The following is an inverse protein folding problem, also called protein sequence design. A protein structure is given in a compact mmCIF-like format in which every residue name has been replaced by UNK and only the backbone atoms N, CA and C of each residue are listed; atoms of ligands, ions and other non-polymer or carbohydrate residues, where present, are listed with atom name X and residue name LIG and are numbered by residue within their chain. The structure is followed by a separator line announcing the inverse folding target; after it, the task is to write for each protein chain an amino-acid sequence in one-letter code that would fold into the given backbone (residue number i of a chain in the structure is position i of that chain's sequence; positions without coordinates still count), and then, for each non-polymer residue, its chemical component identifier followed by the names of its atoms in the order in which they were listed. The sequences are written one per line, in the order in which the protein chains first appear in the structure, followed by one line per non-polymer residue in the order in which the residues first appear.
data_IF_531976900202
#
_entry.id   IF_531976900202
#
_cell.length_a   1.000
_cell.length_b   1.000
_cell.length_c   1.000
_cell.angle_alpha   90.00
_cell.angle_beta   90.00
_cell.angle_gamma   90.00
#
_symmetry.space_group_name_H-M   'P 1'
#
loop_
_entity.id
_entity.type
_entity.pdbx_description
1 polymer ?
#
# COMPACT_ATOMS: atom_id res chain seq x y z
N UNK A 1 44.84 -0.91 38.23
CA UNK A 1 43.48 -0.71 38.83
C UNK A 1 43.09 0.53 38.23
N UNK A 2 42.16 1.12 37.01
CA UNK A 2 40.51 0.22 37.15
C UNK A 2 39.78 0.62 35.71
N UNK A 3 39.44 -0.83 35.16
CA UNK A 3 38.05 -1.39 34.58
C UNK A 3 37.57 -0.29 33.60
N UNK A 4 37.54 -0.95 32.56
CA UNK A 4 36.34 -1.16 31.37
C UNK A 4 34.93 -1.26 32.24
N UNK A 5 34.32 0.09 31.71
CA UNK A 5 32.62 -0.92 30.86
C UNK A 5 31.80 0.76 30.27
N UNK A 6 31.27 0.22 29.58
CA UNK A 6 29.90 1.18 28.87
C UNK A 6 29.91 0.33 28.04
N UNK A 7 29.21 -0.41 27.90
CA UNK A 7 28.56 -1.45 26.51
C UNK A 7 27.98 -0.54 25.37
N UNK A 8 27.89 -0.77 24.34
CA UNK A 8 26.93 -0.40 23.13
C UNK A 8 26.40 -1.65 22.99
N UNK A 9 25.31 -1.79 24.05
CA UNK A 9 24.30 -2.76 23.78
C UNK A 9 23.19 -1.88 22.99
N UNK A 10 23.55 -1.94 21.94
CA UNK A 10 22.82 -1.27 20.51
C UNK A 10 22.49 -2.93 19.52
N UNK A 11 21.45 -3.34 20.06
CA UNK A 11 21.04 -4.42 19.25
C UNK A 11 21.03 -4.09 17.48
N UNK A 12 21.25 -4.87 16.80
CA UNK A 12 21.17 -4.85 15.06
C UNK A 12 20.15 -3.51 14.74
N UNK A 13 20.08 -2.83 14.74
CA UNK A 13 18.95 -1.84 13.99
C UNK A 13 18.94 -2.73 12.66
N UNK A 14 17.38 -3.13 12.95
CA UNK A 14 16.77 -3.52 11.44
C UNK A 14 17.51 -2.58 10.31
N UNK A 15 18.17 -3.17 9.02
CA UNK A 15 18.63 -2.46 8.06
C UNK A 15 17.34 -1.86 7.21
N UNK A 16 17.76 -0.56 7.29
CA UNK A 16 16.78 0.71 6.22
C UNK A 16 16.93 -0.31 4.77
N UNK A 17 15.52 -0.14 4.10
CA UNK A 17 15.08 -0.82 3.17
C UNK A 17 15.45 0.16 1.99
N UNK A 18 16.38 0.55 1.49
CA UNK A 18 16.43 2.35 0.47
C UNK A 18 15.40 2.23 -0.90
N UNK A 19 15.49 0.68 -1.24
CA UNK A 19 14.42 0.54 -2.35
C UNK A 19 13.01 0.97 -1.72
N UNK A 20 12.23 0.08 -0.55
CA UNK A 20 11.19 0.46 -0.17
C UNK A 20 10.94 1.90 0.61
N UNK A 21 11.58 2.78 0.79
CA UNK A 21 11.59 4.44 1.09
C UNK A 21 11.79 4.78 -0.26
N UNK A 22 12.28 4.36 -1.20
CA UNK A 22 12.24 4.75 -2.97
C UNK A 22 10.71 4.77 -3.37
N UNK A 23 10.15 3.18 -3.25
CA UNK A 23 9.21 3.08 -3.73
C UNK A 23 7.72 3.76 -3.10
N UNK A 24 7.65 4.14 -1.73
CA UNK A 24 6.71 5.02 -1.11
C UNK A 24 6.88 6.32 -1.62
N UNK A 25 8.45 7.10 -1.81
CA UNK A 25 8.72 8.16 -1.89
C UNK A 25 8.09 8.69 -3.57
N UNK A 26 8.30 7.57 -4.42
CA UNK A 26 7.59 7.24 -5.85
C UNK A 26 6.44 7.52 -5.75
N UNK A 27 5.53 6.81 -4.91
CA UNK A 27 4.35 6.45 -5.12
C UNK A 27 3.68 7.78 -4.53
N UNK A 28 4.06 8.29 -3.56
CA UNK A 28 3.65 9.91 -2.55
C UNK A 28 3.66 10.90 -3.85
N UNK A 29 4.98 10.82 -4.03
CA UNK A 29 4.99 12.32 -5.34
C UNK A 29 4.52 12.08 -6.87
N UNK A 30 3.91 10.90 -7.32
CA UNK A 30 3.22 10.50 -8.15
C UNK A 30 1.55 10.78 -8.00
N UNK A 31 1.13 10.65 -6.89
CA UNK A 31 -0.29 10.63 -5.93
C UNK A 31 -0.35 12.58 -6.11
N UNK A 32 0.42 12.74 -5.35
CA UNK A 32 0.42 14.32 -5.22
C UNK A 32 0.40 15.13 -7.26
N UNK A 33 1.31 14.69 -7.70
CA UNK A 33 1.10 15.41 -8.97
C UNK A 33 -0.20 14.83 -9.70
N UNK A 34 -0.55 13.60 -9.74
CA UNK A 34 -1.88 13.51 -10.13
C UNK A 34 -2.91 14.36 -9.30
N UNK A 35 -3.03 14.89 -7.85
CA UNK A 35 -3.87 15.74 -7.34
C UNK A 35 -3.39 17.11 -8.12
N UNK A 36 -2.29 17.01 -8.33
CA UNK A 36 -1.78 18.54 -8.92
C UNK A 36 -2.63 19.21 -10.49
N UNK A 37 -2.13 18.01 -10.72
CA UNK A 37 -2.87 18.08 -12.63
C UNK A 37 -4.10 18.04 -12.26
N UNK A 38 -5.26 17.67 -11.65
CA UNK A 38 -6.90 17.86 -11.80
C UNK A 38 -7.01 18.95 -10.91
N UNK A 39 -6.02 19.92 -10.31
CA UNK A 39 -6.37 21.56 -9.74
C UNK A 39 -6.02 22.50 -10.83
N UNK A 40 -5.16 22.25 -10.90
CA UNK A 40 -4.40 23.59 -11.79
C UNK A 40 -4.85 23.22 -13.45
N UNK A 41 -4.85 22.33 -14.70
CA UNK A 41 -5.53 22.33 -15.47
C UNK A 41 -6.57 22.54 -15.98
N UNK A 42 -7.24 23.04 -16.29
CA UNK A 42 -8.61 23.53 -16.73
C UNK A 42 -9.09 22.39 -17.92
N UNK A 43 -8.01 22.16 -18.64
CA UNK A 43 -8.19 20.69 -19.55
C UNK A 43 -7.40 19.81 -19.19
N UNK A 44 -7.33 18.69 -18.77
CA UNK A 44 -6.26 17.38 -18.09
C UNK A 44 -5.81 16.45 -19.85
N UNK A 45 -5.03 16.33 -20.35
CA UNK A 45 -4.21 15.64 -20.86
C UNK A 45 -5.14 14.49 -20.75
N UNK A 46 -5.75 13.50 -21.78
CA UNK A 46 -6.06 12.54 -22.33
C UNK A 46 -5.05 11.61 -21.22
N UNK A 47 -3.60 11.41 -21.44
CA UNK A 47 -2.82 10.82 -20.64
C UNK A 47 -2.79 11.13 -19.05
N UNK A 48 -3.17 12.08 -18.75
CA UNK A 48 -3.21 12.24 -17.07
C UNK A 48 -4.40 12.61 -16.45
N UNK A 49 -5.04 12.07 -17.01
CA UNK A 49 -6.81 12.28 -16.69
C UNK A 49 -6.55 10.83 -15.73
N UNK A 50 -7.84 10.45 -14.84
CA UNK A 50 -8.07 9.56 -14.15
C UNK A 50 -9.29 9.34 -13.25
N UNK A 51 -9.50 8.44 -12.76
CA UNK A 51 -10.77 8.24 -12.14
C UNK A 51 -12.47 8.20 -13.63
N UNK A 52 -12.28 7.37 -14.73
CA UNK A 52 -12.87 7.72 -15.47
C UNK A 52 -13.39 6.32 -16.02
N UNK A 53 -14.47 5.51 -14.97
CA UNK A 53 -15.15 4.63 -15.12
C UNK A 53 -14.33 3.23 -15.52
N UNK A 54 -14.61 2.77 -16.76
CA UNK A 54 -13.71 1.47 -17.17
C UNK A 54 -12.04 1.38 -18.15
N UNK A 55 -12.27 2.76 -18.16
CA UNK A 55 -11.12 3.12 -19.10
C UNK A 55 -9.75 3.16 -17.82
N UNK A 56 -8.80 2.06 -18.17
CA UNK A 56 -7.13 2.00 -17.68
C UNK A 56 -6.62 3.06 -18.11
N UNK A 57 -6.43 4.08 -16.65
CA UNK A 57 -5.73 5.26 -17.11
C UNK A 57 -4.19 5.34 -16.62
N UNK A 58 -3.08 5.59 -16.52
CA UNK A 58 -1.50 5.35 -15.79
C UNK A 58 -1.76 5.95 -14.45
N UNK A 59 -2.24 6.96 -14.34
CA UNK A 59 -2.72 8.04 -12.93
C UNK A 59 -3.70 7.13 -12.04
N UNK A 60 -4.34 6.34 -12.16
CA UNK A 60 -5.20 5.43 -11.47
C UNK A 60 -4.33 4.25 -10.76
N UNK A 61 -3.34 3.67 -10.83
CA UNK A 61 -2.37 3.48 -10.06
C UNK A 61 -1.71 4.29 -8.58
N UNK A 62 -1.45 5.42 -8.66
CA UNK A 62 -0.72 5.98 -7.63
C UNK A 62 -1.25 5.23 -6.32
N UNK A 63 -2.35 5.69 -6.02
CA UNK A 63 -3.18 5.70 -4.74
C UNK A 63 -2.86 3.85 -4.65
N UNK A 64 -3.48 2.94 -5.22
CA UNK A 64 -3.54 2.05 -5.32
C UNK A 64 -2.19 1.13 -4.87
N UNK A 65 -1.10 1.87 -5.28
CA UNK A 65 0.54 1.45 -5.19
C UNK A 65 0.94 1.63 -4.46
N UNK A 66 0.43 2.71 -3.33
CA UNK A 66 0.61 3.53 -1.99
C UNK A 66 -0.52 2.59 -0.74
N UNK A 67 -1.53 2.40 -1.18
CA UNK A 67 -2.41 1.67 0.13
C UNK A 67 -1.80 -0.27 0.18
N UNK A 68 -1.26 -0.66 -1.34
CA UNK A 68 -0.67 -1.81 -0.89
C UNK A 68 1.24 -1.37 -0.44
N UNK A 69 1.59 -0.48 -0.24
CA UNK A 69 2.78 -0.28 0.47
C UNK A 69 2.33 -0.26 1.62
N UNK A 70 1.71 0.75 2.41
CA UNK A 70 0.93 0.69 3.85
C UNK A 70 0.63 -1.14 3.86
N UNK A 71 0.51 -1.62 3.60
CA UNK A 71 0.52 -3.51 3.81
C UNK A 71 2.34 -3.77 3.75
N UNK A 72 2.61 -3.56 3.11
CA UNK A 72 4.05 -4.00 3.32
C UNK A 72 4.72 -2.98 4.34
N UNK A 73 4.65 -1.84 4.93
CA UNK A 73 5.19 -1.19 5.56
C UNK A 73 5.02 -2.16 7.05
N UNK A 74 3.63 -2.39 7.11
CA UNK A 74 3.13 -2.93 8.65
C UNK A 74 4.02 -3.77 9.34
N UNK A 75 4.41 -4.69 9.00
CA UNK A 75 5.04 -5.90 9.59
C UNK A 75 5.99 -5.31 9.60
N UNK A 76 7.31 -4.22 9.39
CA UNK A 76 8.27 -3.23 9.70
C UNK A 76 8.04 -2.59 10.99
N UNK A 77 6.59 -2.10 10.59
CA UNK A 77 5.98 -1.08 12.02
C UNK A 77 6.06 -1.64 13.22
N UNK A 78 5.54 -3.13 13.08
CA UNK A 78 4.98 -3.50 14.47
C UNK A 78 6.18 -4.33 14.85
N UNK A 79 7.22 -4.67 13.98
CA UNK A 79 8.33 -4.93 14.75
C UNK A 79 8.96 -4.17 14.87
N UNK A 80 9.54 -3.01 15.07
CA UNK A 80 10.07 -1.63 15.27
C UNK A 80 9.69 -1.79 17.02
N UNK A 81 8.30 -1.31 16.50
CA UNK A 81 7.51 -1.15 18.05
C UNK A 81 7.81 -1.82 19.05
N UNK A 82 7.95 -3.27 19.04
CA UNK A 82 8.60 -4.56 19.53
C UNK A 82 9.62 -4.54 20.17
N UNK A 83 10.80 -4.28 18.96
CA UNK A 83 12.17 -3.86 19.36
C UNK A 83 12.19 -2.74 20.39
N UNK A 84 11.24 -1.60 20.57
CA UNK A 84 11.24 -0.49 20.79
C UNK A 84 11.02 -0.99 22.59
N UNK A 85 10.70 -2.06 23.02
CA UNK A 85 10.23 -2.81 24.11
C UNK A 85 8.53 -2.39 24.33
N UNK A 86 7.82 -2.09 23.14
CA UNK A 86 6.56 -1.89 23.70
C UNK A 86 5.69 -3.91 23.50
N UNK A 87 4.62 -4.05 24.15
CA UNK A 87 3.99 -5.34 23.96
C UNK A 87 3.69 -5.28 22.52
N UNK A 88 3.21 -7.00 21.89
CA UNK A 88 2.95 -6.91 20.82
C UNK A 88 1.64 -6.57 20.25
N UNK A 89 0.64 -6.46 21.95
CA UNK A 89 -0.31 -5.76 21.31
C UNK A 89 -0.97 -4.13 21.58
N UNK A 90 0.35 -3.53 22.58
CA UNK A 90 0.94 -2.35 22.12
C UNK A 90 1.02 -1.77 21.05
N UNK A 91 2.21 -2.36 20.12
CA UNK A 91 2.31 -2.47 18.76
C UNK A 91 1.24 -2.24 17.49
N UNK A 92 0.11 -2.97 17.69
CA UNK A 92 -0.72 -3.19 17.13
C UNK A 92 -2.24 -2.13 17.33
N UNK A 93 -1.99 -1.58 19.00
CA UNK A 93 -3.35 -0.54 19.05
C UNK A 93 -2.30 0.43 18.29
N UNK A 94 -0.93 1.11 18.34
CA UNK A 94 -0.50 2.16 17.79
C UNK A 94 -0.95 2.29 16.51
N UNK A 95 -0.61 1.00 15.58
CA UNK A 95 -0.89 1.07 14.30
C UNK A 95 -2.13 1.25 13.51
N UNK A 96 -3.29 0.69 14.74
CA UNK A 96 -4.49 1.32 14.95
C UNK A 96 -4.93 2.85 15.09
N UNK A 97 -4.46 3.24 15.86
CA UNK A 97 -4.35 4.69 16.01
C UNK A 97 -4.20 5.34 15.22
N UNK A 98 -3.16 5.27 14.61
CA UNK A 98 -2.25 5.79 13.44
C UNK A 98 -3.38 6.00 12.09
N UNK A 99 -3.80 4.70 11.97
CA UNK A 99 -4.83 4.78 11.04
C UNK A 99 -6.75 5.05 11.53
N UNK A 100 -6.98 4.92 12.30
CA UNK A 100 -7.65 6.01 13.14
C UNK A 100 -7.51 7.62 13.36
N UNK A 101 -6.59 8.06 13.15
CA UNK A 101 -6.15 9.30 13.33
C UNK A 101 -6.40 9.84 11.45
N UNK A 102 -5.78 8.89 10.43
CA UNK A 102 -5.96 9.01 9.13
C UNK A 102 -7.56 8.92 8.88
N UNK A 103 -8.03 8.35 9.16
CA UNK A 103 -9.74 8.35 8.98
C UNK A 103 -10.21 9.69 9.48
N UNK A 104 -9.73 10.24 10.71
CA UNK A 104 -10.26 11.37 11.71
C UNK A 104 -9.78 12.22 10.20
N UNK A 105 -8.73 12.60 10.54
CA UNK A 105 -8.10 13.55 9.36
C UNK A 105 -8.55 14.16 7.72
N UNK A 106 -9.16 12.16 7.69
CA UNK A 106 -10.01 12.76 5.73
C UNK A 106 -10.96 13.34 6.16
N UNK A 107 -11.54 12.53 7.22
CA UNK A 107 -13.05 13.27 7.64
C UNK A 107 -13.13 14.58 7.62
N UNK A 108 -11.98 15.22 8.33
CA UNK A 108 -12.23 16.41 8.34
C UNK A 108 -11.85 17.39 7.57
N UNK A 109 -10.72 16.83 6.55
CA UNK A 109 -10.66 17.62 5.12
C UNK A 109 -11.63 17.41 4.00
N UNK A 110 -12.16 16.51 4.18
CA UNK A 110 -13.56 16.39 3.39
C UNK A 110 -14.38 17.21 3.39
N UNK A 111 -14.84 17.31 4.83
CA UNK A 111 -15.70 18.65 5.50
C UNK A 111 -15.53 20.25 5.22
N UNK A 112 -13.61 20.46 5.70
CA UNK A 112 -13.33 21.54 4.73
C UNK A 112 -13.58 22.11 3.53
N UNK A 113 -13.10 21.04 2.79
CA UNK A 113 -13.49 20.79 1.33
C UNK A 113 -14.55 21.32 0.78
N UNK A 114 -15.41 20.69 1.27
CA UNK A 114 -16.85 20.42 0.78
C UNK A 114 -17.72 22.09 1.42
N UNK A 115 -16.88 22.74 2.36
CA UNK A 115 -17.99 23.71 2.91
C UNK A 115 -18.93 23.35 3.58
N UNK A 116 -18.95 22.36 4.03
CA UNK A 116 -20.47 21.58 4.93
C UNK A 116 -19.75 20.46 5.78
N UNK A 117 -20.78 20.26 6.89
CA UNK A 117 -20.85 19.40 7.95
C UNK A 117 -21.36 18.37 7.80
N UNK A 118 -20.63 17.19 7.45
CA UNK A 118 -21.33 15.73 6.76
C UNK A 118 -20.84 14.50 6.76
N UNK A 119 -20.89 13.57 6.98
CA UNK A 119 -20.09 12.21 7.07
C UNK A 119 -19.96 11.98 5.56
N UNK A 120 -18.27 12.06 4.90
CA UNK A 120 -18.17 12.09 4.03
C UNK A 120 -16.97 11.01 4.12
N UNK A 121 -17.37 9.88 3.02
CA UNK A 121 -15.68 8.40 2.94
C UNK A 121 -15.48 9.84 1.66
N UNK A 122 -13.97 8.53 1.63
CA UNK A 122 -12.75 9.29 0.70
C UNK A 122 -11.95 8.73 0.86
N UNK A 123 -10.28 8.99 -0.22
CA UNK A 123 -9.76 8.53 0.08
C UNK A 123 -9.01 7.96 1.46
N UNK A 124 -8.60 9.27 1.98
CA UNK A 124 -8.08 8.48 3.50
C UNK A 124 -8.48 7.67 3.95
N UNK A 125 -10.16 7.99 4.59
CA UNK A 125 -10.48 6.90 4.88
C UNK A 125 -10.53 5.57 4.48
N UNK A 126 -10.79 5.37 3.19
CA UNK A 126 -10.36 4.13 2.27
C UNK A 126 -9.19 3.63 2.68
N UNK A 127 -7.69 4.25 2.58
CA UNK A 127 -6.57 4.14 3.15
C UNK A 127 -6.47 3.48 4.45
N UNK A 128 -7.32 4.29 5.39
CA UNK A 128 -6.70 3.89 6.74
C UNK A 128 -7.64 2.56 7.09
N UNK A 129 -9.36 2.62 6.40
CA UNK A 129 -10.14 0.89 6.57
C UNK A 129 -8.83 -0.03 6.15
N UNK A 130 -8.50 0.09 4.79
CA UNK A 130 -7.48 -0.82 4.48
C UNK A 130 -6.14 -1.54 5.93
N UNK A 131 -5.53 -0.46 6.15
CA UNK A 131 -4.57 -0.29 7.28
C UNK A 131 -5.31 -0.92 8.32
N UNK A 132 -6.42 -0.63 9.16
CA UNK A 132 -6.83 -1.41 10.28
C UNK A 132 -7.09 -2.63 9.88
N UNK A 133 -7.96 -3.15 8.71
CA UNK A 133 -7.69 -4.33 8.49
C UNK A 133 -6.74 -5.29 8.80
N UNK A 134 -6.08 -4.46 8.19
CA UNK A 134 -4.85 -5.65 7.57
C UNK A 134 -3.42 -5.89 9.54
N UNK A 135 -4.00 -4.27 10.11
CA UNK A 135 -3.25 -4.52 11.58
C UNK A 135 -4.10 -5.60 12.37
N UNK A 136 -5.57 -5.41 11.85
CA UNK A 136 -6.03 -6.42 12.80
C UNK A 136 -5.65 -8.37 12.52
N UNK A 137 -5.86 -8.84 10.74
CA UNK A 137 -4.98 -9.51 10.50
C UNK A 137 -3.46 -9.62 10.93
N UNK A 138 -2.68 -8.87 10.84
CA UNK A 138 -1.51 -9.13 11.48
C UNK A 138 -0.43 -10.06 11.76
N UNK A 139 -1.46 -11.33 12.55
CA UNK A 139 -1.22 -11.91 13.39
C UNK A 139 -1.46 -13.68 13.01
N UNK A 140 -2.69 -13.37 11.54
CA UNK A 140 -3.66 -14.44 11.03
C UNK A 140 -2.41 -15.34 9.93
N UNK A 141 -2.90 -16.37 10.18
CA UNK A 141 -2.06 -17.16 9.42
C UNK A 141 -2.24 -16.85 7.93
N UNK A 142 -0.78 -17.11 6.77
CA UNK A 142 -1.00 -16.21 5.48
C UNK A 142 -2.41 -16.81 4.91
N UNK A 143 -2.20 -17.96 5.02
CA UNK A 143 -3.64 -18.56 4.41
C UNK A 143 -5.24 -18.11 4.53
N UNK A 144 -5.08 -17.74 6.45
CA UNK A 144 -6.29 -17.15 6.54
C UNK A 144 -6.50 -15.29 5.51
N UNK A 145 -5.35 -14.93 5.38
CA UNK A 145 -5.31 -13.34 5.26
C UNK A 145 -5.37 -13.79 3.41
N UNK A 146 -5.19 -14.79 2.92
CA UNK A 146 -5.08 -15.06 1.45
C UNK A 146 -7.03 -15.17 1.11
N UNK A 147 -7.20 -16.45 1.95
CA UNK A 147 -8.56 -16.80 2.07
C UNK A 147 -9.21 -15.44 2.06
N UNK A 148 -9.43 -14.24 2.71
CA UNK A 148 -9.62 -13.20 3.02
C UNK A 148 -9.94 -12.03 1.73
N UNK A 149 -8.74 -12.81 1.44
CA UNK A 149 -8.44 -11.40 0.01
C UNK A 149 -9.28 -12.16 -1.21
N UNK A 150 -9.30 -12.61 -1.10
CA UNK A 150 -9.94 -13.92 -2.22
C UNK A 150 -11.34 -13.99 -2.12
N UNK A 151 -11.61 -14.08 -0.77
CA UNK A 151 -13.20 -13.89 -0.48
C UNK A 151 -13.49 -12.19 -0.75
N UNK A 152 -12.87 -11.19 -0.86
CA UNK A 152 -13.04 -9.89 -1.05
C UNK A 152 -13.17 -9.82 -2.32
N UNK A 153 -12.13 -10.48 -3.29
CA UNK A 153 -12.10 -10.25 -4.73
C UNK A 153 -13.40 -10.57 -5.40
N UNK A 154 -14.07 -11.95 -4.96
CA UNK A 154 -15.22 -12.47 -5.24
C UNK A 154 -16.51 -11.62 -4.71
N UNK A 155 -16.75 -11.04 -4.05
CA UNK A 155 -17.68 -10.52 -3.67
C UNK A 155 -17.68 -9.43 -4.41
N UNK A 156 -16.52 -8.04 -4.42
CA UNK A 156 -16.53 -7.20 -5.69
C UNK A 156 -15.91 -7.48 -7.26
N UNK A 157 -16.96 -8.32 -7.45
CA UNK A 157 -16.53 -8.73 -8.68
C UNK A 157 -17.84 -8.65 -9.87
N UNK A 158 -18.83 -7.51 -9.01
CA UNK A 158 -19.74 -7.65 -9.88
C UNK A 158 -21.17 -7.08 -9.25
N UNK A 159 -21.87 -7.42 -8.51
CA UNK A 159 -23.45 -6.82 -7.41
C UNK A 159 -22.91 -6.36 -6.13
N UNK A 160 -21.91 -6.01 -5.32
CA UNK A 160 -21.19 -5.60 -4.18
C UNK A 160 -20.51 -4.64 -4.91
N UNK A 161 -20.02 -4.19 -5.84
CA UNK A 161 -19.26 -3.42 -6.43
C UNK A 161 -20.27 -1.52 -5.96
N UNK A 162 -19.55 -1.07 -5.56
CA UNK A 162 -20.14 0.32 -5.62
C UNK A 162 -19.24 1.65 -5.26
N UNK A 163 -19.26 2.83 -5.58
CA UNK A 163 -17.94 3.68 -5.63
C UNK A 163 -17.23 3.75 -4.14
N UNK A 164 -16.09 3.53 -4.68
CA UNK A 164 -14.82 2.67 -3.30
C UNK A 164 -14.86 3.88 -2.53
N UNK A 165 -15.02 5.52 -2.45
CA UNK A 165 -15.18 6.21 -1.99
C UNK A 165 -16.41 6.96 -1.39
N UNK A 166 -17.39 6.31 -1.97
CA UNK A 166 -18.78 6.22 -1.42
C UNK A 166 -19.06 6.01 0.19
N UNK A 167 -18.66 5.15 0.41
CA UNK A 167 -19.13 4.05 1.46
C UNK A 167 -17.87 3.32 1.88
N UNK A 168 -18.24 2.73 3.57
CA UNK A 168 -17.00 2.23 3.86
C UNK A 168 -17.18 0.55 3.49
N UNK A 169 -18.50 -0.05 3.11
CA UNK A 169 -18.50 -1.50 2.47
C UNK A 169 -17.69 -1.40 1.73
N UNK A 170 -18.12 -0.05 0.15
CA UNK A 170 -17.72 0.08 -0.98
C UNK A 170 -16.01 -0.03 -1.01
N UNK A 171 -15.50 0.48 0.31
CA UNK A 171 -14.28 0.86 0.26
C UNK A 171 -13.27 -0.74 0.46
N UNK A 172 -13.90 -1.50 0.90
CA UNK A 172 -13.84 -3.05 1.29
C UNK A 172 -13.18 -3.91 0.23
N UNK A 173 -13.55 -3.26 -1.03
CA UNK A 173 -12.93 -3.57 -2.56
C UNK A 173 -11.48 -3.76 -2.54
N UNK A 174 -10.79 -2.04 -2.07
CA UNK A 174 -9.31 -2.35 -1.98
C UNK A 174 -9.05 -2.69 -1.13
N UNK A 175 -9.49 -3.43 -0.23
CA UNK A 175 -8.56 -4.25 1.11
C UNK A 175 -7.59 -5.31 0.35
N UNK A 176 -7.95 -6.18 -0.33
CA UNK A 176 -7.03 -6.96 -0.74
C UNK A 176 -6.05 -6.56 -0.97
N UNK A 177 -5.47 -5.29 -1.77
CA UNK A 177 -4.28 -4.49 -2.16
C UNK A 177 -3.87 -5.00 -0.64
N UNK A 178 -3.80 -3.58 0.25
CA UNK A 178 -3.56 -3.77 1.39
C UNK A 178 -2.71 -5.25 2.06
N UNK A 179 -3.80 -6.30 1.96
CA UNK A 179 -3.42 -7.31 2.62
C UNK A 179 -2.58 -8.19 1.93
N UNK A 180 -2.38 -8.17 0.55
CA UNK A 180 -1.64 -8.77 -0.77
C UNK A 180 -0.03 -7.97 -0.09
N UNK A 181 -0.44 -6.85 -0.06
CA UNK A 181 1.29 -5.85 0.83
C UNK A 181 1.43 -6.14 1.79
N UNK A 182 0.79 -6.88 2.96
CA UNK A 182 1.19 -7.36 4.36
C UNK A 182 1.50 -8.66 4.14
N UNK A 183 0.76 -9.68 2.97
CA UNK A 183 1.79 -11.02 2.99
C UNK A 183 2.96 -10.95 2.18
N UNK A 184 3.44 -9.55 1.51
CA UNK A 184 5.16 -9.71 0.84
C UNK A 184 5.61 -8.67 1.76
N UNK A 185 4.88 -7.61 2.79
CA UNK A 185 5.91 -6.93 3.93
C UNK A 185 6.59 -8.25 4.32
N UNK A 186 5.74 -9.54 5.11
CA UNK A 186 6.70 -10.95 5.64
C UNK A 186 7.53 -11.33 4.99
N UNK A 187 7.83 -11.01 4.02
CA UNK A 187 9.03 -11.84 2.73
C UNK A 187 9.96 -10.75 2.70
N UNK A 188 10.01 -9.66 3.04
CA UNK A 188 10.76 -8.51 3.08
C UNK A 188 12.39 -8.69 3.13
N UNK A 189 13.26 -8.81 2.71
CA UNK A 189 14.78 -9.32 2.99
C UNK A 189 14.98 -8.48 4.49
N UNK A 190 16.04 -9.27 5.57
CA UNK A 190 16.56 -9.24 6.64
C UNK A 190 18.06 -8.75 6.76
N UNK A 191 18.36 -9.28 5.90
CA UNK A 191 19.47 -9.10 4.98
C UNK A 191 19.53 -9.38 3.59
N UNK A 192 19.18 -7.53 3.12
CA UNK A 192 19.83 -7.23 2.09
C UNK A 192 20.35 -7.99 0.87
N UNK A 193 21.33 -7.58 1.25
CA UNK A 193 22.75 -7.86 0.68
C UNK A 193 23.16 -9.74 0.03
N UNK A 194 22.25 -10.29 0.42
CA UNK A 194 22.09 -11.62 0.20
C UNK A 194 20.66 -11.70 -0.23
N UNK A 195 19.54 -11.72 0.69
CA UNK A 195 18.10 -11.86 0.09
C UNK A 195 17.47 -10.85 -1.02
N UNK A 196 18.26 -9.85 -1.41
CA UNK A 196 17.31 -8.96 -2.11
C UNK A 196 17.18 -9.95 -3.89
N UNK A 197 17.81 -10.44 -4.11
CA UNK A 197 17.98 -11.48 -5.31
C UNK A 197 16.65 -12.36 -5.22
N UNK A 198 16.91 -12.76 -4.34
CA UNK A 198 15.45 -13.56 -4.47
C UNK A 198 14.12 -12.99 -4.02
N UNK A 199 14.34 -12.15 -3.12
CA UNK A 199 12.81 -10.94 -3.08
C UNK A 199 12.51 -10.53 -4.34
N UNK A 200 13.31 -9.81 -5.50
CA UNK A 200 13.11 -9.51 -6.67
C UNK A 200 12.22 -10.79 -7.61
N UNK A 201 12.84 -11.64 -7.18
CA UNK A 201 12.39 -12.75 -8.49
C UNK A 201 10.94 -13.06 -7.70
N UNK A 202 10.58 -13.19 -6.18
CA UNK A 202 9.53 -13.62 -5.63
C UNK A 202 8.34 -12.68 -6.02
N UNK A 203 8.45 -11.57 -5.77
CA UNK A 203 7.61 -10.28 -5.97
C UNK A 203 7.34 -10.31 -7.43
N UNK A 204 8.88 -10.46 -8.58
CA UNK A 204 8.22 -10.26 -10.03
C UNK A 204 7.20 -11.15 -10.40
N UNK A 205 7.65 -13.02 -9.57
CA UNK A 205 6.44 -14.01 -10.11
C UNK A 205 5.22 -13.83 -9.35
N UNK A 206 5.10 -13.78 -8.45
CA UNK A 206 4.05 -12.73 -7.58
C UNK A 206 3.13 -11.85 -8.56
N UNK A 207 3.56 -10.29 -9.00
CA UNK A 207 3.42 -9.57 -10.15
C UNK A 207 2.85 -9.99 -11.04
N UNK A 208 3.49 -11.37 -11.89
CA UNK A 208 2.96 -11.70 -13.12
C UNK A 208 1.88 -12.36 -12.79
N UNK A 209 1.87 -13.65 -11.92
CA UNK A 209 0.16 -14.07 -11.03
C UNK A 209 -0.81 -12.95 -11.27
N UNK A 210 -0.82 -12.23 -10.35
CA UNK A 210 -1.69 -10.89 -10.13
C UNK A 210 -1.87 -10.14 -11.78
N UNK A 211 -1.55 -10.02 -12.57
CA UNK A 211 -1.46 -9.38 -13.66
C UNK A 211 -2.46 -10.80 -14.95
N UNK A 212 -1.80 -12.01 -14.59
CA UNK A 212 -2.73 -13.30 -15.00
C UNK A 212 -4.07 -13.47 -14.64
N UNK A 213 -4.27 -12.79 -13.27
CA UNK A 213 -5.40 -13.18 -12.75
C UNK A 213 -6.34 -11.98 -12.80
N UNK A 214 -6.00 -10.77 -13.42
CA UNK A 214 -6.26 -9.55 -13.55
C UNK A 214 -6.98 -9.72 -14.80
N UNK A 215 -5.96 -10.14 -15.94
CA UNK A 215 -6.33 -10.68 -17.18
C UNK A 215 -7.36 -11.74 -17.61
N UNK A 216 -7.26 -12.89 -16.53
CA UNK A 216 -8.58 -13.71 -16.30
C UNK A 216 -9.74 -12.76 -15.44
N UNK A 217 -10.17 -12.22 -14.81
CA UNK A 217 -11.27 -11.47 -14.52
C UNK A 217 -11.82 -10.62 -15.48
N UNK A 218 -10.85 -9.77 -16.58
CA UNK A 218 -11.63 -9.11 -17.05
C UNK A 218 -11.97 -9.91 -18.46
N UNK A 219 -11.36 -11.01 -19.07
CA UNK A 219 -11.80 -11.49 -20.16
C UNK A 219 -13.41 -12.63 -19.28
N UNK A 220 -13.41 -12.57 -17.74
CA UNK A 220 -15.09 -13.22 -17.54
C UNK A 220 -15.85 -11.83 -17.32
N UNK A 221 -15.92 -10.89 -18.23
CA UNK A 221 -16.64 -9.78 -18.43
C UNK A 221 -16.55 -8.51 -17.37
N UNK A 222 -15.24 -8.71 -16.25
CA UNK A 222 -15.02 -7.65 -15.23
C UNK A 222 -14.42 -6.17 -15.67
N UNK A 223 -15.18 -5.38 -15.97
CA UNK A 223 -14.30 -4.26 -16.84
C UNK A 223 -13.37 -3.67 -15.50
N UNK A 224 -11.77 -3.11 -16.22
CA UNK A 224 -11.14 -2.17 -15.52
C UNK A 224 -11.37 -1.23 -14.65
N UNK A 225 -12.44 -0.77 -13.66
CA UNK A 225 -12.87 0.04 -12.86
C UNK A 225 -11.99 0.75 -11.68
N UNK A 226 -11.03 1.54 -11.70
CA UNK A 226 -10.72 1.83 -10.30
C UNK A 226 -12.17 2.79 -9.41
N UNK A 227 -12.70 3.33 -10.12
CA UNK A 227 -14.28 4.10 -9.37
C UNK A 227 -15.44 2.94 -7.96
N UNK A 228 -15.01 1.89 -9.36
CA UNK A 228 -15.59 0.56 -8.27
C UNK A 228 -15.02 -0.22 -8.19
N UNK A 229 -13.70 -0.42 -8.08
CA UNK A 229 -12.83 -1.03 -7.39
C UNK A 229 -12.98 -2.83 -7.94
N UNK A 230 -12.90 -2.81 -9.37
CA UNK A 230 -13.32 -3.82 -9.46
C UNK A 230 -12.32 -5.15 -9.02
N UNK A 231 -12.54 -6.34 -9.14
CA UNK A 231 -11.28 -7.34 -8.71
C UNK A 231 -10.22 -7.07 -9.97
N UNK A 232 -11.03 -7.10 -11.34
CA UNK A 232 -10.01 -7.05 -12.50
C UNK A 232 -9.09 -6.00 -12.19
N UNK A 233 -9.34 -4.71 -11.91
CA UNK A 233 -8.34 -3.54 -11.25
C UNK A 233 -7.41 -4.08 -9.82
N UNK A 234 -8.45 -4.53 -9.06
CA UNK A 234 -7.67 -4.24 -7.86
C UNK A 234 -6.43 -5.46 -8.17
N UNK A 235 -6.50 -6.87 -8.85
CA UNK A 235 -6.08 -7.70 -9.19
C UNK A 235 -4.19 -7.06 -10.17
N UNK A 236 -5.22 -6.27 -10.91
CA UNK A 236 -4.07 -5.31 -12.09
C UNK A 236 -3.15 -4.53 -11.41
N UNK A 237 -3.39 -3.81 -10.59
CA UNK A 237 -3.14 -2.91 -9.81
C UNK A 237 -1.92 -3.17 -8.56
N UNK A 238 -2.48 -4.74 -7.88
CA UNK A 238 -1.56 -5.53 -6.96
C UNK A 238 -0.18 -5.82 -7.72
N UNK A 239 -0.36 -6.14 -9.19
CA UNK A 239 0.48 -6.71 -10.18
C UNK A 239 1.17 -5.41 -10.31
N UNK A 240 1.11 -4.20 -10.69
CA UNK A 240 1.46 -2.71 -10.73
C UNK A 240 2.39 -2.75 -9.67
N UNK A 241 1.89 -2.56 -8.50
CA UNK A 241 2.39 -2.63 -7.16
C UNK A 241 3.97 -3.10 -7.01
N UNK A 242 3.98 -4.54 -7.27
CA UNK A 242 4.44 -5.62 -7.06
C UNK A 242 5.59 -5.78 -8.07
N UNK A 243 5.57 -5.04 -9.17
CA UNK A 243 6.31 -4.63 -10.19
C UNK A 243 7.22 -3.33 -9.65
N UNK A 244 6.37 -2.27 -9.75
CA UNK A 244 7.26 -0.92 -8.69
C UNK A 244 8.43 -1.66 -7.88
N UNK A 245 7.33 -2.38 -6.74
CA UNK A 245 8.62 -2.82 -5.63
C UNK A 245 9.73 -3.70 -6.14
N UNK A 246 9.65 -4.55 -7.37
CA UNK A 246 10.62 -5.19 -7.58
C UNK A 246 11.49 -4.33 -8.38
N UNK A 247 11.02 -3.28 -9.11
CA UNK A 247 11.77 -2.21 -10.07
C UNK A 247 12.81 -1.57 -9.46
N UNK A 248 12.08 -1.39 -7.92
CA UNK A 248 12.92 -0.22 -6.79
C UNK A 248 13.78 -1.06 -5.94
N UNK A 249 13.71 -2.37 -5.75
CA UNK A 249 14.62 -3.28 -5.31
C UNK A 249 15.89 -3.95 -6.58
N UNK A 250 15.10 -3.57 -7.76
CA UNK A 250 16.82 -4.18 -8.78
C UNK A 250 17.29 -3.12 -8.91
N UNK A 251 16.54 -1.96 -8.98
CA UNK A 251 17.69 -0.41 -8.77
C UNK A 251 18.68 -0.28 -7.67
N UNK A 252 18.72 -1.05 -6.82
CA UNK A 252 19.53 -0.78 -5.48
C UNK A 252 20.02 -2.02 -5.59
N UNK A 253 20.19 -3.31 -6.10
CA UNK A 253 20.55 -4.16 -6.29
C UNK A 253 21.96 -4.34 -7.43
N UNK A 254 21.01 -2.98 -8.10
CA UNK A 254 22.04 -2.76 -9.44
C UNK A 254 23.49 -1.81 -8.88
N UNK A 255 23.31 -1.39 -7.24
CA UNK A 255 24.05 -0.25 -6.51
C UNK A 255 23.76 1.26 -6.77
N UNK A 256 22.81 1.07 -7.78
CA UNK A 256 22.02 2.53 -8.00
C UNK A 256 21.70 3.32 -6.83
N UNK A 257 21.95 4.52 -6.03
CA UNK A 257 21.89 5.06 -4.91
C UNK A 257 20.52 5.48 -5.23
N UNK A 258 19.73 6.14 -4.79
CA UNK A 258 18.38 7.11 -4.69
C UNK A 258 18.50 8.46 -3.76
N UNK A 259 18.19 9.09 -4.60
CA UNK A 259 17.72 10.88 -4.17
C UNK A 259 17.69 10.64 -2.54
N UNK A 260 18.48 11.44 -1.76
CA UNK A 260 17.90 11.87 -0.01
C UNK A 260 16.40 12.06 -0.11
N UNK A 261 16.11 13.02 -0.77
CA UNK A 261 14.42 14.02 -0.78
C UNK A 261 13.70 12.71 -0.71
N UNK A 262 14.43 11.97 -1.83
CA UNK A 262 12.81 10.75 -2.21
C UNK A 262 12.85 9.76 -1.17
N UNK A 263 14.26 9.24 -0.54
CA UNK A 263 13.84 8.06 0.75
C UNK A 263 13.97 9.34 2.21
N UNK A 264 13.88 10.37 1.79
CA UNK A 264 13.26 11.23 3.30
C UNK A 264 11.51 11.34 2.45
N UNK A 265 11.33 11.33 2.24
CA UNK A 265 9.62 11.55 1.63
C UNK A 265 8.79 9.71 2.09
N UNK A 266 9.58 8.73 1.76
CA UNK A 266 9.09 7.25 1.91
C UNK A 266 9.62 7.14 2.80
N UNK A 267 10.45 7.66 3.57
CA UNK A 267 11.17 6.62 5.44
C UNK A 267 9.68 7.29 5.88
N UNK A 268 8.68 8.07 6.41
CA UNK A 268 7.60 8.61 7.50
C UNK A 268 6.79 7.35 7.77
#
# INVERSE_FOLDING_TARGET
MSRQAGADSGGPATPRLGFLDACRGVAVVTMLFANFVNVFLHRVPLLLTHNYGDLLRPFDFPAPVFQFLIGVSLPLFLRKHVQLGRTPHGAKLAALRRFALLILLGMLLDCVGALHVGLRWGVLQTLGLGGMIATLLADAPGEGIVGVAIALLGCFSGALNGEVHASPIAALAFVPLTLGGLLVGRLLPRRPRRELGRFIRHTTALGLGAGALAAAFYAAGIPFNKVLGTSSFVALAAGVSLAALAGTALVERLGIGFPDWLLAVGSN
#
